data_IF_803100015771
#
_entry.id   IF_803100015771
#
_cell.length_a   1.000
_cell.length_b   1.000
_cell.length_c   1.000
_cell.angle_alpha   90.00
_cell.angle_beta   90.00
_cell.angle_gamma   90.00
#
_symmetry.space_group_name_H-M   'P 1'
#
loop_
_entity.id
_entity.type
_entity.pdbx_description
1 polymer ?
#
# COMPACT_ATOMS: atom_id res chain seq x y z
N UNK A 1 12.02 4.90 -3.57
CA UNK A 1 11.28 4.52 -2.73
C UNK A 1 10.62 5.52 -2.06
N UNK A 2 9.35 5.35 -2.65
CA UNK A 2 8.44 6.23 -1.88
C UNK A 2 7.39 5.74 -0.77
N UNK A 3 8.31 5.41 0.53
CA UNK A 3 7.26 4.97 1.34
C UNK A 3 6.29 6.17 2.25
N UNK A 4 7.09 7.44 2.49
CA UNK A 4 5.58 8.54 3.05
C UNK A 4 4.65 7.95 2.85
N UNK A 5 3.87 7.64 1.87
CA UNK A 5 2.49 7.81 0.94
C UNK A 5 2.13 7.09 1.59
N UNK A 6 2.67 5.51 1.17
CA UNK A 6 1.83 4.09 1.84
C UNK A 6 1.83 4.21 3.56
N UNK A 7 2.77 4.83 3.98
CA UNK A 7 2.93 4.42 5.34
C UNK A 7 1.86 5.59 5.95
N UNK A 8 1.47 6.62 5.67
CA UNK A 8 0.70 7.78 6.28
C UNK A 8 -0.52 7.07 5.96
N UNK A 9 -1.09 6.71 4.81
CA UNK A 9 -2.33 5.86 4.38
C UNK A 9 -2.16 4.57 4.88
N UNK A 10 -1.39 3.95 5.82
CA UNK A 10 -1.35 2.09 6.37
C UNK A 10 -1.79 2.98 7.48
N UNK A 11 -0.95 4.07 8.49
CA UNK A 11 -1.79 4.25 9.98
C UNK A 11 -3.46 4.77 9.50
N UNK A 12 -4.03 5.47 8.51
CA UNK A 12 -5.15 5.94 8.62
C UNK A 12 -6.00 4.38 8.46
N UNK A 13 -5.53 3.30 7.70
CA UNK A 13 -6.42 2.36 7.55
C UNK A 13 -6.50 1.25 8.73
N UNK A 14 -5.03 1.03 9.87
CA UNK A 14 -5.11 0.68 10.90
C UNK A 14 -5.92 1.68 11.88
N UNK A 15 -6.45 2.56 11.82
CA UNK A 15 -7.08 3.80 12.65
C UNK A 15 -8.76 3.74 12.23
N UNK A 16 -9.53 2.77 11.05
CA UNK A 16 -10.11 2.21 10.65
C UNK A 16 -11.03 3.22 9.53
N UNK A 17 -10.11 3.64 8.91
CA UNK A 17 -10.37 4.68 7.72
C UNK A 17 -10.40 3.30 6.35
N UNK A 18 -11.49 3.41 5.57
CA UNK A 18 -11.42 3.20 4.47
C UNK A 18 -10.50 3.61 3.68
N UNK A 19 -9.58 2.50 3.05
CA UNK A 19 -8.45 2.76 2.21
C UNK A 19 -8.30 2.44 1.00
N UNK A 20 -8.88 2.46 -0.62
CA UNK A 20 -8.07 2.33 -1.33
C UNK A 20 -7.35 2.54 -2.45
N UNK A 21 -6.36 1.68 -2.44
CA UNK A 21 -4.84 1.63 -3.55
C UNK A 21 -5.63 1.86 -4.95
N UNK A 22 -5.19 3.00 -5.64
CA UNK A 22 -5.57 2.74 -7.21
C UNK A 22 -3.83 2.52 -7.43
N UNK A 23 -3.96 1.86 -8.76
CA UNK A 23 -3.05 1.41 -8.96
C UNK A 23 -2.82 1.56 -10.59
N UNK A 24 -1.57 1.39 -11.23
CA UNK A 24 -1.78 1.40 -12.66
C UNK A 24 -2.12 0.19 -12.99
N UNK A 25 -2.15 -0.17 -14.68
CA UNK A 25 -1.99 -1.57 -14.85
C UNK A 25 -1.14 -2.42 -14.46
N UNK A 26 -0.86 -3.21 -14.16
CA UNK A 26 0.41 -4.41 -13.99
C UNK A 26 0.49 -4.04 -12.14
N UNK A 27 0.35 -3.44 -11.57
CA UNK A 27 0.31 -3.08 -10.20
C UNK A 27 1.57 -2.23 -9.77
N UNK A 28 1.25 -1.96 -8.38
CA UNK A 28 2.60 -1.20 -7.47
C UNK A 28 3.73 -2.09 -7.87
N UNK A 29 4.72 -1.03 -8.34
CA UNK A 29 6.16 -1.83 -8.67
C UNK A 29 6.80 -2.41 -7.48
N UNK A 30 6.33 -2.07 -6.56
CA UNK A 30 6.85 -3.06 -4.93
C UNK A 30 6.62 -4.30 -4.86
N UNK A 31 5.24 -4.75 -5.31
CA UNK A 31 4.71 -6.20 -5.48
C UNK A 31 5.82 -7.15 -6.37
N UNK A 32 6.61 -6.48 -7.28
CA UNK A 32 7.91 -7.43 -8.13
C UNK A 32 8.90 -7.17 -7.34
N UNK A 33 9.09 -6.18 -5.96
CA UNK A 33 10.34 -5.96 -5.41
C UNK A 33 10.82 -7.61 -4.40
N UNK A 34 12.08 -7.97 -4.66
CA UNK A 34 12.31 -8.79 -3.34
C UNK A 34 11.97 -8.48 -1.85
N UNK A 35 11.11 -8.96 -0.98
CA UNK A 35 11.29 -9.20 0.21
C UNK A 35 9.44 -8.63 0.67
N UNK A 36 9.34 -7.77 1.45
CA UNK A 36 8.01 -7.74 2.49
C UNK A 36 7.61 -6.69 2.19
N UNK A 37 8.47 -5.37 1.26
CA UNK A 37 8.27 -3.75 1.15
C UNK A 37 7.03 -3.95 0.49
N UNK A 38 5.98 -4.42 -0.12
CA UNK A 38 4.62 -4.04 -0.62
C UNK A 38 3.41 -4.38 0.62
N UNK A 39 3.66 -5.46 1.31
CA UNK A 39 2.88 -5.93 2.54
C UNK A 39 2.90 -5.21 3.65
N UNK A 40 4.24 -4.73 3.78
CA UNK A 40 4.42 -4.04 5.14
C UNK A 40 4.02 -3.12 5.20
N UNK A 41 3.54 -2.16 4.11
CA UNK A 41 2.94 -0.78 3.91
C UNK A 41 1.54 -0.77 3.26
N UNK A 42 0.78 -1.80 2.50
CA UNK A 42 -0.34 -1.91 2.12
C UNK A 42 -1.32 -3.13 2.63
N UNK A 43 -0.97 -3.18 3.99
CA UNK A 43 -1.78 -4.11 4.85
C UNK A 43 -3.53 -3.08 5.16
N UNK A 44 -4.44 -4.10 5.35
CA UNK A 44 -5.82 -3.37 5.66
C UNK A 44 -6.03 -2.14 4.48
N UNK A 45 -5.40 -2.06 3.16
CA UNK A 45 -6.29 -1.73 2.58
C UNK A 45 -7.09 -2.53 1.20
N UNK A 46 -7.87 -2.09 0.44
CA UNK A 46 -8.60 -2.39 -0.86
C UNK A 46 -7.31 -1.74 -2.15
N UNK A 47 -7.53 -2.68 -3.16
CA UNK A 47 -7.16 -2.47 -4.47
C UNK A 47 -8.21 -1.96 -5.26
N UNK A 48 -8.00 -1.21 -6.32
CA UNK A 48 -8.84 -1.30 -7.80
C UNK A 48 -8.06 -1.03 -9.10
#
# INVERSE_FOLDING_TARGET
MLLPGPLTTLILADLGAEVIKVEPPGGDYARHMKGYLFEGVNRNKSSI
#
